data_IF_873341231525
#
_entry.id   IF_873341231525
#
_cell.length_a   1.000
_cell.length_b   1.000
_cell.length_c   1.000
_cell.angle_alpha   90.00
_cell.angle_beta   90.00
_cell.angle_gamma   90.00
#
_symmetry.space_group_name_H-M   'P 1'
#
loop_
_entity.id
_entity.type
_entity.pdbx_description
1 polymer ?
#
# COMPACT_ATOMS: atom_id res chain seq x y z
N UNK A 1 -8.16 -26.80 23.33
CA UNK A 1 -7.57 -26.09 24.65
C UNK A 1 -7.28 -24.30 24.01
N UNK A 2 -8.34 -23.97 24.71
CA UNK A 2 -8.77 -22.32 24.08
C UNK A 2 -7.30 -21.39 24.09
N UNK A 3 -6.80 -20.77 23.22
CA UNK A 3 -5.92 -19.88 22.79
C UNK A 3 -6.72 -18.75 22.35
N UNK A 4 -6.11 -17.54 23.30
CA UNK A 4 -7.32 -16.47 22.87
C UNK A 4 -6.54 -15.53 22.81
N UNK A 5 -6.82 -15.21 21.06
CA UNK A 5 -5.98 -14.00 20.18
C UNK A 5 -6.66 -12.79 20.41
N UNK A 6 -5.79 -11.81 20.22
CA UNK A 6 -5.95 -10.36 20.71
C UNK A 6 -5.69 -9.51 19.20
N UNK A 7 -6.49 -9.20 18.81
CA UNK A 7 -5.49 -8.17 17.62
C UNK A 7 -5.47 -6.85 17.39
N UNK A 8 -4.03 -6.08 17.00
CA UNK A 8 -4.16 -5.08 16.57
C UNK A 8 -3.72 -4.69 15.25
N UNK A 9 -4.85 -3.57 14.77
CA UNK A 9 -4.75 -3.43 13.75
C UNK A 9 -4.47 -1.92 12.84
N UNK A 10 -3.23 -1.66 12.37
CA UNK A 10 -2.55 -0.85 12.24
C UNK A 10 -2.04 -0.33 10.73
N UNK A 11 -1.03 0.65 10.39
CA UNK A 11 -0.02 0.74 9.60
C UNK A 11 1.31 -0.03 10.22
N UNK A 12 1.79 -1.54 9.35
CA UNK A 12 3.16 -1.85 9.57
C UNK A 12 3.21 -0.48 10.30
N UNK A 13 3.90 0.54 9.73
CA UNK A 13 5.14 1.16 10.33
C UNK A 13 4.32 1.83 11.82
N UNK A 14 3.12 1.81 12.25
CA UNK A 14 2.59 2.44 13.59
C UNK A 14 2.89 1.03 14.24
N UNK A 15 2.58 -0.35 13.53
CA UNK A 15 2.60 -1.43 14.54
C UNK A 15 4.31 -1.79 14.82
N UNK A 16 5.22 -1.78 13.76
CA UNK A 16 6.60 -1.96 14.46
C UNK A 16 6.78 -0.64 15.26
N UNK A 17 6.45 0.60 15.07
CA UNK A 17 7.02 1.54 16.23
C UNK A 17 6.09 1.36 17.47
N UNK A 18 4.95 0.75 17.70
CA UNK A 18 4.66 0.16 18.88
C UNK A 18 5.70 -1.17 19.29
N UNK A 19 5.56 -2.06 18.66
CA UNK A 19 6.79 -3.44 19.06
C UNK A 19 8.03 -2.37 19.21
N UNK A 20 8.96 -1.65 19.11
CA UNK A 20 9.87 -0.94 19.31
C UNK A 20 9.44 -0.11 21.00
N UNK A 21 8.90 0.39 21.09
CA UNK A 21 7.96 0.99 22.27
C UNK A 21 7.68 -0.14 23.68
N UNK A 22 8.06 -1.55 23.00
CA UNK A 22 7.70 -2.41 24.33
C UNK A 22 6.59 -2.99 24.16
N UNK A 23 5.37 -3.06 23.34
CA UNK A 23 4.31 -3.50 22.90
C UNK A 23 4.48 -4.97 22.93
N UNK A 24 3.56 -5.94 23.64
CA UNK A 24 3.67 -7.36 23.27
C UNK A 24 3.32 -7.66 21.81
N UNK A 25 3.71 -8.96 21.24
CA UNK A 25 3.31 -9.10 20.07
C UNK A 25 4.43 -10.38 19.44
N UNK A 26 3.10 -11.68 19.75
CA UNK A 26 3.67 -12.69 19.87
C UNK A 26 3.66 -13.35 17.84
N UNK A 27 2.56 -12.27 17.33
CA UNK A 27 2.59 -12.45 15.19
C UNK A 27 2.61 -11.37 14.92
N UNK A 28 3.63 -10.89 14.18
CA UNK A 28 3.65 -9.52 13.51
C UNK A 28 3.25 -9.61 12.00
N UNK A 29 2.13 -9.52 10.86
CA UNK A 29 2.17 -9.16 9.65
C UNK A 29 2.29 -8.17 9.26
N UNK A 30 3.46 -7.87 8.34
CA UNK A 30 3.88 -6.76 7.46
C UNK A 30 3.55 -6.60 6.19
N UNK A 31 2.32 -5.71 6.14
CA UNK A 31 2.64 -5.27 4.43
C UNK A 31 3.69 -5.05 3.62
N UNK A 32 4.85 -4.86 4.55
CA UNK A 32 6.24 -3.91 3.69
C UNK A 32 6.87 -5.20 4.12
N UNK A 33 8.01 -5.29 3.32
CA UNK A 33 9.38 -5.91 3.44
C UNK A 33 10.27 -4.87 4.82
N UNK A 34 10.05 -3.76 4.00
CA UNK A 34 11.09 -2.82 5.07
C UNK A 34 10.86 -2.66 6.46
N UNK A 35 9.64 -2.58 7.05
CA UNK A 35 9.00 -2.61 8.60
C UNK A 35 9.54 -3.98 8.90
N UNK A 36 9.15 -5.13 8.27
CA UNK A 36 10.00 -6.41 9.23
C UNK A 36 11.24 -6.79 9.09
N UNK A 37 12.15 -6.01 8.09
CA UNK A 37 13.82 -5.76 8.22
C UNK A 37 14.40 -4.77 8.62
N UNK A 38 13.38 -3.85 9.41
CA UNK A 38 13.83 -2.90 10.62
C UNK A 38 13.69 -3.06 11.54
N UNK A 39 13.08 -4.83 12.24
CA UNK A 39 12.83 -5.12 13.20
C UNK A 39 14.14 -6.40 13.58
N UNK A 40 14.44 -6.84 12.22
CA UNK A 40 15.20 -8.07 12.12
C UNK A 40 16.83 -7.65 11.92
N UNK A 41 17.11 -8.86 13.00
CA UNK A 41 18.63 -8.38 13.40
C UNK A 41 19.88 -8.93 12.34
N UNK A 42 18.79 -9.77 11.44
CA UNK A 42 19.69 -10.57 10.26
C UNK A 42 19.94 -9.56 9.01
N UNK A 43 18.69 -8.27 9.13
CA UNK A 43 19.10 -7.39 7.76
C UNK A 43 20.05 -6.57 7.94
N UNK A 44 20.32 -5.92 6.65
CA UNK A 44 21.27 -4.83 6.41
C UNK A 44 21.63 -3.57 7.30
N UNK A 45 22.82 -3.76 7.73
CA UNK A 45 22.65 -2.38 9.04
C UNK A 45 21.72 -1.10 8.31
N UNK A 46 22.05 -0.91 6.75
CA UNK A 46 21.42 0.27 6.50
C UNK A 46 20.00 0.21 6.34
N UNK A 47 19.31 -0.95 6.52
CA UNK A 47 18.04 -0.86 6.98
C UNK A 47 17.43 -1.07 8.33
N UNK A 48 18.29 -2.20 9.12
CA UNK A 48 18.00 -2.23 10.82
C UNK A 48 19.13 -1.11 11.05
N UNK A 49 19.18 0.62 11.38
CA UNK A 49 19.86 1.17 11.87
C UNK A 49 20.25 0.97 13.07
N UNK A 50 19.33 0.49 14.26
CA UNK A 50 18.92 0.55 15.41
C UNK A 50 19.73 -0.50 16.03
N UNK A 51 19.76 -1.74 15.03
CA UNK A 51 20.15 -2.94 15.50
C UNK A 51 19.52 -3.68 16.39
N UNK A 52 17.70 -3.74 15.42
CA UNK A 52 16.59 -4.01 16.73
C UNK A 52 16.88 -5.80 16.35
N UNK A 53 16.42 -6.18 17.42
CA UNK A 53 16.57 -7.79 17.41
C UNK A 53 15.07 -8.08 17.78
N UNK A 54 13.79 -8.15 16.95
CA UNK A 54 12.67 -8.55 17.53
C UNK A 54 12.14 -9.38 16.97
N UNK A 55 12.51 -10.14 15.79
CA UNK A 55 11.81 -10.84 14.81
C UNK A 55 13.29 -12.20 15.04
N UNK A 56 12.41 -13.19 15.23
CA UNK A 56 12.92 -14.81 14.85
C UNK A 56 13.26 -15.24 13.62
N UNK A 57 14.33 -14.95 12.88
CA UNK A 57 14.77 -15.21 11.84
C UNK A 57 13.96 -16.64 10.78
N UNK A 58 14.00 -17.45 11.83
CA UNK A 58 14.01 -18.92 10.98
C UNK A 58 12.12 -18.93 11.12
N UNK A 59 11.34 -18.31 11.62
CA UNK A 59 10.13 -17.71 11.86
C UNK A 59 9.57 -16.66 10.71
N UNK A 60 10.51 -16.55 10.12
CA UNK A 60 9.89 -15.13 9.09
C UNK A 60 9.67 -16.17 7.48
N UNK A 61 8.23 -15.81 7.28
CA UNK A 61 7.90 -16.47 5.88
C UNK A 61 6.85 -15.02 5.10
N UNK A 62 7.09 -15.04 3.89
CA UNK A 62 6.56 -14.40 2.90
C UNK A 62 5.17 -14.86 3.07
N UNK A 63 4.15 -14.47 3.27
CA UNK A 63 2.35 -14.77 3.21
C UNK A 63 1.73 -14.65 1.70
N UNK A 64 2.20 -13.73 1.49
CA UNK A 64 1.37 -12.60 0.63
C UNK A 64 2.09 -12.11 -0.41
N UNK A 65 1.95 -11.75 -1.60
CA UNK A 65 2.54 -10.66 -2.32
C UNK A 65 1.36 -9.47 -2.29
N UNK A 66 1.56 -8.57 -2.64
CA UNK A 66 1.29 -6.96 -2.11
C UNK A 66 1.24 -6.38 -3.49
N UNK A 67 0.07 -6.24 -3.88
CA UNK A 67 -0.42 -5.23 -5.31
C UNK A 67 -0.73 -4.07 -5.15
N UNK A 68 -0.49 -2.94 -5.63
CA UNK A 68 -0.78 -1.91 -5.30
C UNK A 68 -2.02 -1.68 -6.46
N UNK A 69 -3.02 -0.79 -6.83
CA UNK A 69 -4.50 -0.97 -7.24
C UNK A 69 -4.68 0.48 -7.07
N UNK A 70 -5.36 0.85 -8.22
CA UNK A 70 -5.84 2.12 -8.88
C UNK A 70 -7.52 1.94 -8.11
N UNK A 71 -7.91 2.77 -7.16
CA UNK A 71 -9.58 3.18 -7.12
C UNK A 71 -9.95 4.08 -7.28
N UNK A 72 -11.10 4.51 -8.21
CA UNK A 72 -11.79 5.36 -8.59
C UNK A 72 -13.02 5.39 -8.42
N UNK A 73 -13.30 6.25 -7.58
CA UNK A 73 -14.85 6.59 -7.55
C UNK A 73 -16.33 6.10 -8.87
N UNK A 74 -17.00 5.32 -8.06
CA UNK A 74 -18.18 4.68 -9.39
C UNK A 74 -18.37 5.54 -9.81
N UNK A 75 -19.12 5.88 -10.88
CA UNK A 75 -19.54 6.83 -11.57
C UNK A 75 -18.78 8.15 -12.06
N UNK A 76 -17.30 7.93 -12.00
CA UNK A 76 -16.45 9.07 -12.35
C UNK A 76 -16.59 8.95 -13.84
N UNK A 77 -16.06 10.11 -14.13
CA UNK A 77 -16.30 10.37 -15.94
C UNK A 77 -15.08 10.91 -16.50
N UNK A 78 -14.33 10.56 -15.29
CA UNK A 78 -12.50 10.98 -16.29
C UNK A 78 -12.32 9.78 -16.94
N UNK A 79 -12.60 8.65 -16.69
CA UNK A 79 -11.74 7.44 -17.93
C UNK A 79 -10.64 6.65 -17.36
N UNK A 80 -10.32 7.46 -15.77
CA UNK A 80 -8.88 6.38 -15.10
C UNK A 80 -9.25 5.03 -15.38
N UNK A 81 -8.81 4.49 -16.05
CA UNK A 81 -8.78 2.77 -16.02
C UNK A 81 -7.68 2.38 -15.83
N UNK A 82 -6.42 3.09 -16.16
CA UNK A 82 -5.17 2.63 -15.87
C UNK A 82 -3.92 3.66 -15.29
N UNK A 83 -3.16 3.40 -14.94
CA UNK A 83 -1.78 3.87 -14.41
C UNK A 83 -1.59 4.97 -15.45
N UNK A 84 -1.19 4.90 -16.63
CA UNK A 84 -1.23 5.76 -17.64
C UNK A 84 -2.10 6.88 -17.78
N UNK A 85 -3.01 6.66 -18.01
CA UNK A 85 -4.70 7.06 -17.72
C UNK A 85 -4.42 8.21 -16.55
N UNK A 86 -4.09 7.87 -14.92
CA UNK A 86 -3.95 8.16 -14.08
C UNK A 86 -2.80 9.56 -14.25
N UNK A 87 -1.83 9.27 -15.13
CA UNK A 87 -0.38 10.39 -14.91
C UNK A 87 -0.86 11.01 -16.08
N UNK A 88 -1.52 11.00 -17.35
CA UNK A 88 -2.09 12.60 -18.12
C UNK A 88 -2.83 13.31 -17.16
N UNK A 89 -3.77 12.71 -16.29
CA UNK A 89 -4.64 13.47 -15.48
C UNK A 89 -3.88 14.07 -14.39
N UNK A 90 -2.64 13.45 -13.93
CA UNK A 90 -2.18 14.11 -12.97
C UNK A 90 -0.98 15.16 -13.06
N UNK A 91 -0.87 15.67 -14.99
CA UNK A 91 0.12 16.34 -15.76
C UNK A 91 -0.81 17.77 -15.75
N UNK A 92 -2.46 16.98 -16.12
CA UNK A 92 -3.09 18.36 -16.58
C UNK A 92 -3.51 18.51 -15.02
N UNK A 93 -3.74 18.30 -13.84
CA UNK A 93 -4.01 18.47 -12.63
C UNK A 93 -5.73 18.79 -12.83
N UNK A 94 -6.06 18.15 -13.92
CA UNK A 94 -7.54 18.03 -13.08
C UNK A 94 -8.26 17.08 -12.66
N UNK A 95 -7.51 16.47 -11.69
CA UNK A 95 -7.98 15.44 -10.69
C UNK A 95 -8.03 15.90 -8.98
N UNK A 96 -8.26 15.16 -8.25
CA UNK A 96 -7.65 15.04 -6.80
C UNK A 96 -7.08 13.55 -6.64
N UNK A 97 -6.07 13.50 -6.37
CA UNK A 97 -5.19 12.29 -6.05
C UNK A 97 -4.90 11.95 -4.40
N UNK A 98 -5.60 10.89 -3.56
CA UNK A 98 -4.91 10.12 -2.41
C UNK A 98 -3.93 9.43 -2.79
N UNK A 99 -3.12 9.10 -1.69
CA UNK A 99 -2.19 8.40 -1.44
C UNK A 99 -1.58 8.13 -0.12
N UNK A 100 -1.16 7.17 -0.04
CA UNK A 100 -0.28 6.93 1.70
C UNK A 100 0.86 7.70 1.63
N UNK A 101 1.53 8.60 2.80
CA UNK A 101 2.48 8.92 2.98
C UNK A 101 3.64 8.32 3.29
N UNK A 102 4.97 8.81 3.19
CA UNK A 102 5.95 8.23 3.18
C UNK A 102 6.52 6.88 3.67
N UNK A 103 5.72 7.37 4.93
CA UNK A 103 5.67 5.87 6.30
C UNK A 103 4.99 4.78 6.40
N UNK A 104 4.31 4.37 5.17
CA UNK A 104 3.36 3.57 5.01
C UNK A 104 4.10 2.76 3.46
N UNK A 105 3.65 1.70 3.42
CA UNK A 105 4.19 0.55 2.16
C UNK A 105 3.48 0.95 0.59
N UNK A 106 2.07 1.36 0.96
CA UNK A 106 1.22 2.15 -0.23
C UNK A 106 1.58 3.22 -0.47
N UNK A 107 2.18 4.26 0.12
CA UNK A 107 2.96 5.35 -0.14
C UNK A 107 4.41 5.14 -0.67
N UNK A 108 5.15 4.66 -0.12
CA UNK A 108 6.18 4.26 -1.05
C UNK A 108 6.49 3.25 -1.89
N UNK A 109 5.61 2.19 -2.38
CA UNK A 109 5.15 1.93 -3.56
C UNK A 109 4.05 3.03 -4.87
N UNK A 110 3.43 3.90 -4.58
CA UNK A 110 3.09 5.11 -4.84
C UNK A 110 4.04 6.26 -5.53
N UNK A 111 4.70 6.55 -4.87
CA UNK A 111 6.30 7.24 -5.00
C UNK A 111 6.82 6.45 -5.94
N UNK A 112 7.35 5.18 -6.49
CA UNK A 112 7.80 4.67 -7.52
C UNK A 112 7.22 4.56 -8.67
N UNK A 113 5.62 4.78 -8.50
CA UNK A 113 5.05 4.75 -9.83
C UNK A 113 4.91 6.36 -10.28
N UNK A 114 4.75 7.26 -9.57
CA UNK A 114 5.37 8.57 -9.50
C UNK A 114 6.61 8.69 -10.59
N UNK A 115 7.31 8.39 -10.16
CA UNK A 115 8.87 8.28 -10.32
C UNK A 115 8.67 7.30 -11.41
N UNK A 116 8.42 6.22 -11.97
CA UNK A 116 8.24 5.91 -13.12
C UNK A 116 7.58 6.58 -14.54
N UNK A 117 6.73 6.92 -13.83
CA UNK A 117 5.72 8.38 -14.76
C UNK A 117 6.79 9.71 -15.34
N UNK A 118 7.61 9.83 -14.22
CA UNK A 118 8.31 11.16 -14.01
C UNK A 118 7.82 12.40 -14.14
N UNK A 119 6.74 12.38 -12.59
CA UNK A 119 5.72 13.02 -11.92
C UNK A 119 6.50 13.48 -10.85
N UNK A 120 6.61 14.64 -10.25
CA UNK A 120 7.26 15.45 -9.39
C UNK A 120 6.09 15.59 -7.91
N UNK A 121 6.20 14.58 -7.33
CA UNK A 121 4.77 14.48 -5.93
C UNK A 121 5.13 15.76 -5.37
N UNK A 122 6.39 16.51 -4.96
CA UNK A 122 6.11 17.58 -4.47
C UNK A 122 5.60 19.05 -4.95
N UNK A 123 5.82 19.11 -6.83
CA UNK A 123 5.13 20.18 -6.88
C UNK A 123 3.58 19.65 -7.09
N UNK A 124 3.44 18.44 -7.42
CA UNK A 124 1.65 18.12 -7.81
C UNK A 124 1.12 18.36 -6.20
N UNK A 125 1.94 17.99 -4.99
CA UNK A 125 1.23 18.67 -4.05
C UNK A 125 1.31 19.93 -3.44
N UNK A 126 2.15 20.58 -3.82
CA UNK A 126 2.05 22.34 -3.33
C UNK A 126 0.82 22.32 -4.50
N UNK A 127 1.03 22.15 -5.82
CA UNK A 127 -0.22 22.16 -6.60
C UNK A 127 -2.02 22.41 -6.17
N UNK A 128 -1.84 21.26 -5.19
CA UNK A 128 -3.11 20.78 -3.94
C UNK A 128 -3.60 19.88 -4.81
N UNK A 129 -3.25 18.72 -5.71
CA UNK A 129 -3.78 17.99 -6.70
C UNK A 129 -3.28 16.26 -5.88
N UNK A 130 -2.18 16.48 -4.67
CA UNK A 130 -2.09 15.38 -4.12
C UNK A 130 -2.53 15.01 -2.32
N UNK A 131 -3.21 14.95 -2.00
CA UNK A 131 -3.48 14.65 -0.38
C UNK A 131 -3.30 13.41 0.00
N UNK A 132 -3.01 12.82 1.39
CA UNK A 132 -1.81 11.94 1.51
C UNK A 132 -2.82 11.50 2.92
N UNK A 133 -2.75 9.88 3.39
CA UNK A 133 -3.51 9.02 4.58
C UNK A 133 -2.21 8.79 4.93
N UNK A 134 -2.67 8.53 6.28
CA UNK A 134 -1.43 7.60 7.28
C UNK A 134 -1.72 6.28 7.21
N UNK A 135 -2.67 5.76 6.42
CA UNK A 135 -2.88 4.24 5.96
C UNK A 135 -3.88 3.85 4.91
N UNK A 136 -4.16 2.80 4.61
CA UNK A 136 -4.46 2.42 3.28
C UNK A 136 -6.49 3.00 2.98
N UNK A 137 -6.84 2.43 4.71
CA UNK A 137 -8.62 2.95 5.23
C UNK A 137 -8.65 4.29 5.42
N UNK A 138 -7.70 4.86 5.50
CA UNK A 138 -7.73 6.23 5.34
C UNK A 138 -8.08 7.06 3.96
N UNK A 139 -6.91 6.34 3.07
CA UNK A 139 -6.96 6.34 1.85
C UNK A 139 -8.15 6.14 1.19
N UNK A 140 -8.65 5.27 1.09
CA UNK A 140 -10.10 4.85 0.54
C UNK A 140 -10.98 5.28 1.48
N UNK A 141 -11.00 5.84 2.35
CA UNK A 141 -12.49 6.53 3.04
C UNK A 141 -12.17 7.51 2.04
N UNK A 142 -11.22 8.78 2.31
CA UNK A 142 -10.85 10.04 1.45
C UNK A 142 -11.32 9.42 -0.02
N UNK A 143 -11.50 8.76 -0.95
CA UNK A 143 -11.60 8.52 -2.24
C UNK A 143 -13.42 7.95 -2.22
N UNK A 144 -13.84 7.98 -0.71
CA UNK A 144 -14.84 7.47 -0.99
C UNK A 144 -16.03 8.82 -0.28
N UNK A 145 -15.45 9.61 0.78
CA UNK A 145 -15.87 10.35 0.73
C UNK A 145 -15.96 12.08 -0.13
N UNK A 146 -14.87 12.09 -1.12
CA UNK A 146 -15.07 13.15 -2.23
C UNK A 146 -16.67 13.09 -3.16
N UNK A 147 -16.95 11.89 -3.02
CA UNK A 147 -18.21 11.33 -3.36
C UNK A 147 -19.14 12.47 -2.60
N UNK A 148 -19.56 12.52 -1.56
CA UNK A 148 -20.76 12.96 -0.88
C UNK A 148 -20.88 14.22 -0.81
N UNK A 149 -19.84 15.22 -1.73
CA UNK A 149 -20.35 16.57 -1.88
C UNK A 149 -20.81 16.54 -2.92
N UNK A 150 -20.72 15.64 -3.75
CA UNK A 150 -21.78 15.30 -5.31
C UNK A 150 -22.89 14.20 -5.12
N UNK A 151 -24.27 14.71 -4.72
CA UNK A 151 -25.21 13.94 -4.18
C UNK A 151 -25.45 12.57 -4.87
N UNK A 152 -25.09 11.58 -4.42
CA UNK A 152 -25.77 9.85 -4.75
C UNK A 152 -24.79 9.33 -3.99
N UNK A 153 -25.48 8.30 -3.56
CA UNK A 153 -24.77 7.72 -2.73
C UNK A 153 -24.05 5.95 -4.08
N UNK A 154 -23.00 5.60 -3.96
CA UNK A 154 -22.12 4.39 -4.22
C UNK A 154 -20.43 4.45 -3.99
N UNK A 155 -20.10 2.65 -4.24
CA UNK A 155 -19.38 2.34 -3.82
C UNK A 155 -18.09 3.21 -4.74
N UNK A 156 -17.00 2.65 -3.86
CA UNK A 156 -15.65 3.05 -4.59
C UNK A 156 -15.89 1.05 -5.81
N UNK A 157 -14.83 1.48 -7.19
CA UNK A 157 -14.87 0.56 -7.66
C UNK A 157 -13.03 0.80 -7.66
N UNK A 158 -12.47 -0.74 -7.39
CA UNK A 158 -11.32 -0.89 -7.29
C UNK A 158 -10.81 -1.58 -8.83
N UNK A 159 -10.06 -1.07 -9.65
CA UNK A 159 -9.66 -1.11 -10.82
C UNK A 159 -8.14 -2.14 -10.41
N UNK A 160 -8.53 -3.53 -10.75
CA UNK A 160 -6.84 -4.37 -11.16
C UNK A 160 -6.42 -3.60 -12.43
N UNK A 161 -5.87 -2.82 -12.33
CA UNK A 161 -4.55 -1.80 -13.47
C UNK A 161 -3.52 -2.98 -13.50
N UNK A 162 -3.44 -3.88 -14.64
CA UNK A 162 -2.26 -4.09 -15.09
C UNK A 162 -0.93 -3.47 -14.82
N UNK A 163 0.00 -4.01 -13.94
CA UNK A 163 1.17 -3.04 -14.57
C UNK A 163 1.90 -3.17 -15.92
N UNK A 164 2.21 -1.85 -15.59
CA UNK A 164 3.25 -1.46 -17.10
C UNK A 164 4.00 -2.43 -17.83
N UNK A 165 3.94 -3.00 -18.68
CA UNK A 165 5.23 -3.64 -19.29
C UNK A 165 6.15 -3.80 -18.51
N UNK A 166 6.74 -4.44 -17.64
CA UNK A 166 8.25 -4.44 -17.26
C UNK A 166 9.25 -3.70 -18.09
N UNK A 167 9.68 -2.87 -17.38
CA UNK A 167 11.04 -2.47 -17.47
C UNK A 167 12.26 -3.19 -17.15
N UNK A 168 13.21 -3.71 -17.80
CA UNK A 168 13.95 -5.00 -17.72
C UNK A 168 15.11 -4.65 -16.46
N UNK A 169 14.79 -3.80 -15.27
CA UNK A 169 15.81 -3.86 -14.09
C UNK A 169 15.21 -3.74 -13.12
N UNK A 170 13.61 -4.10 -12.80
CA UNK A 170 12.64 -4.59 -11.87
C UNK A 170 13.28 -6.04 -11.08
N UNK A 171 14.32 -6.13 -10.04
CA UNK A 171 14.31 -7.31 -9.47
C UNK A 171 13.35 -7.46 -9.01
N UNK A 172 12.61 -8.19 -8.88
CA UNK A 172 11.66 -8.72 -7.71
C UNK A 172 12.40 -10.36 -7.14
N UNK A 173 12.48 -10.21 -5.96
CA UNK A 173 12.75 -11.43 -5.07
C UNK A 173 11.38 -12.18 -5.79
N UNK A 174 11.93 -13.29 -6.64
CA UNK A 174 10.55 -14.35 -6.65
C UNK A 174 10.67 -15.26 -6.09
N UNK A 175 9.95 -15.87 -5.35
CA UNK A 175 9.50 -17.49 -5.02
C UNK A 175 8.09 -17.42 -5.49
N UNK A 176 7.94 -18.37 -6.33
CA UNK A 176 6.95 -19.08 -6.85
C UNK A 176 6.21 -19.78 -5.94
N UNK A 177 4.97 -19.71 -5.81
CA UNK A 177 4.05 -20.67 -4.78
C UNK A 177 2.84 -20.78 -5.83
N UNK A 178 2.45 -21.65 -6.07
CA UNK A 178 1.91 -22.47 -7.41
C UNK A 178 0.56 -22.55 -6.70
N UNK A 179 -0.37 -22.05 -7.40
CA UNK A 179 -1.91 -22.70 -7.57
C UNK A 179 -2.84 -23.13 -6.31
N UNK A 180 -3.75 -22.18 -6.35
CA UNK A 180 -4.75 -23.08 -6.20
C UNK A 180 -6.73 -22.40 -6.57
N UNK A 181 -6.79 -22.81 -7.73
CA UNK A 181 -7.87 -22.40 -8.28
C UNK A 181 -8.73 -22.84 -7.34
N UNK A 182 -10.14 -21.54 -7.30
CA UNK A 182 -12.01 -22.33 -7.44
C UNK A 182 -12.57 -20.93 -6.70
N UNK A 183 -13.39 -20.72 -7.34
CA UNK A 183 -14.45 -19.47 -6.90
C UNK A 183 -14.69 -18.27 -6.49
N UNK A 184 -15.37 -17.51 -7.91
CA UNK A 184 -15.39 -16.23 -7.41
C UNK A 184 -16.41 -15.82 -6.58
N UNK A 185 -15.80 -15.18 -5.60
CA UNK A 185 -16.55 -14.19 -5.19
C UNK A 185 -15.56 -12.99 -4.27
N UNK A 186 -15.89 -11.79 -4.76
CA UNK A 186 -15.73 -10.85 -4.26
C UNK A 186 -15.06 -10.35 -3.28
N UNK A 187 -13.32 -10.38 -3.46
CA UNK A 187 -12.21 -10.43 -2.76
C UNK A 187 -12.00 -8.73 -3.09
N UNK A 188 -12.33 -8.31 -1.78
CA UNK A 188 -11.87 -6.77 -1.27
C UNK A 188 -10.30 -7.31 -1.10
N UNK A 189 -9.04 -6.46 -2.01
CA UNK A 189 -7.84 -6.71 -1.86
C UNK A 189 -7.66 -5.62 -0.72
N UNK A 190 -7.55 -5.65 0.74
CA UNK A 190 -7.67 -5.11 1.99
C UNK A 190 -5.64 -5.03 1.85
N UNK A 191 -5.16 -4.29 1.46
CA UNK A 191 -3.86 -4.17 1.58
C UNK A 191 -3.50 -4.10 2.79
N UNK A 192 -3.12 -5.00 3.65
CA UNK A 192 -2.43 -5.32 4.98
C UNK A 192 -0.63 -5.06 4.73
#
# INVERSE_FOLDING_TARGET
>A
PGVTITYNFDSSGTLKTQIQEGADCDLFISAGQKQMNQLDITASADVNKDGLDFVDADSRVDLLENKVVLCVPEGSDKGIDSFDALAEHLKAQDILFCMGNSDVPVGQYTQKILAYYQLDEAALAAAGVITYGSNVKEVTTQVTELRLSSSSSLSARCWKASPPTRPANWSSGTHLLQNNRHSDRHKQVEVL
#
